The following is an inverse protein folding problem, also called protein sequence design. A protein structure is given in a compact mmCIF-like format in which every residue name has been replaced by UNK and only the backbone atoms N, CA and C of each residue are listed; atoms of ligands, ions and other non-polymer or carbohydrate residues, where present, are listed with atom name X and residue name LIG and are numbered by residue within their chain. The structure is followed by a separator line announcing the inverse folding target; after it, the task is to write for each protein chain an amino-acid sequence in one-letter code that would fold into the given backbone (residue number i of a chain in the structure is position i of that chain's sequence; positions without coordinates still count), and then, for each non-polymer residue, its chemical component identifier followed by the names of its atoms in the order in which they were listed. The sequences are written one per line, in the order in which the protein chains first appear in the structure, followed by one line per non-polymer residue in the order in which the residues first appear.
data_IF_300664760144
#
_entry.id   IF_300664760144
#
_cell.length_a   1.000
_cell.length_b   1.000
_cell.length_c   1.000
_cell.angle_alpha   90.00
_cell.angle_beta   90.00
_cell.angle_gamma   90.00
#
_symmetry.space_group_name_H-M   'P 1'
#
loop_
_entity.id
_entity.type
_entity.pdbx_description
1 polymer ?
#
# COMPACT_ATOMS: atom_id res chain seq x y z
N UNK A 1 -1.09 -9.48 0.95
CA UNK A 1 -0.70 -8.24 1.91
C UNK A 1 -0.59 -8.12 3.34
N UNK A 2 0.00 -7.64 3.89
CA UNK A 2 -0.58 -7.30 5.85
C UNK A 2 -0.67 -5.69 5.53
N UNK A 3 -1.70 -5.19 5.77
CA UNK A 3 -2.34 -4.19 6.54
C UNK A 3 -2.04 -3.38 7.94
N UNK A 4 -1.61 -2.09 7.93
CA UNK A 4 -1.49 -2.14 9.69
C UNK A 4 -1.94 -0.45 9.48
N UNK A 5 -2.04 0.04 11.01
CA UNK A 5 -2.55 1.34 11.10
C UNK A 5 -1.11 1.36 12.15
N UNK A 6 -0.46 2.91 11.94
CA UNK A 6 0.54 2.81 13.13
C UNK A 6 0.03 4.08 13.91
N UNK A 7 -0.17 4.15 14.74
CA UNK A 7 -0.58 5.49 16.05
C UNK A 7 0.57 6.60 15.73
N UNK A 8 0.35 7.31 15.25
CA UNK A 8 1.09 8.50 16.08
C UNK A 8 0.87 9.24 16.82
N UNK A 9 2.26 10.04 17.67
CA UNK A 9 1.19 10.48 19.48
C UNK A 9 0.83 11.73 19.02
N UNK A 10 -0.22 11.74 20.29
CA UNK A 10 -1.19 12.81 20.10
C UNK A 10 -2.45 12.76 19.26
N UNK A 11 -3.29 13.80 19.44
CA UNK A 11 -4.74 13.65 18.53
C UNK A 11 -4.57 13.55 17.15
N UNK A 12 -3.56 12.81 16.48
CA UNK A 12 -3.39 13.37 14.96
C UNK A 12 -3.62 11.85 14.26
N UNK A 13 -4.23 12.14 13.21
CA UNK A 13 -4.40 11.04 12.45
C UNK A 13 -3.66 9.63 12.53
N UNK A 14 -4.00 8.61 12.30
CA UNK A 14 -2.95 7.47 12.54
C UNK A 14 -1.88 7.71 10.78
N UNK A 15 -1.42 7.03 10.52
CA UNK A 15 -0.38 6.31 9.39
C UNK A 15 -1.15 5.49 9.18
N UNK A 16 -1.28 5.81 7.50
CA UNK A 16 -1.43 4.43 6.58
C UNK A 16 -0.88 3.49 6.06
N UNK A 17 -0.53 2.41 6.06
CA UNK A 17 0.70 2.01 5.65
C UNK A 17 -0.23 0.35 5.20
N UNK A 18 0.72 -0.12 4.11
CA UNK A 18 0.68 -0.88 3.40
C UNK A 18 1.82 -1.83 2.45
N UNK A 19 1.73 -2.98 2.93
CA UNK A 19 3.21 -4.20 2.62
C UNK A 19 2.40 -4.66 1.64
N UNK A 20 3.17 -4.70 0.16
CA UNK A 20 2.35 -6.37 -0.58
C UNK A 20 3.32 -6.22 -1.56
N UNK A 21 3.10 -7.58 -2.17
CA UNK A 21 4.06 -7.67 -3.47
C UNK A 21 3.33 -8.79 -4.50
N UNK A 22 3.61 -8.71 -5.46
CA UNK A 22 2.31 -9.38 -6.84
C UNK A 22 3.58 -9.64 -7.83
N UNK A 23 3.15 -10.18 -8.63
CA UNK A 23 1.75 -11.57 -8.88
C UNK A 23 2.13 -12.34 -7.37
N UNK A 24 1.03 -13.29 -7.29
CA UNK A 24 1.09 -14.24 -6.18
C UNK A 24 2.08 -15.31 -6.74
N UNK A 25 1.95 -16.16 -7.37
CA UNK A 25 2.54 -17.29 -8.15
C UNK A 25 4.23 -16.89 -8.42
N UNK A 26 4.42 -15.93 -8.69
CA UNK A 26 5.94 -15.17 -9.40
C UNK A 26 5.94 -14.04 -9.20
N UNK A 27 6.08 -13.52 -7.56
CA UNK A 27 6.12 -11.82 -7.43
C UNK A 27 7.38 -11.40 -8.33
N UNK A 28 7.28 -10.20 -8.86
CA UNK A 28 7.94 -9.18 -9.48
C UNK A 28 7.76 -8.08 -9.30
N UNK A 29 7.44 -8.00 -8.21
CA UNK A 29 7.30 -6.62 -7.89
C UNK A 29 6.82 -6.69 -6.15
N UNK A 30 7.13 -5.64 -5.56
CA UNK A 30 7.06 -5.78 -3.89
C UNK A 30 7.38 -3.70 -3.96
N UNK A 31 6.15 -3.29 -3.17
CA UNK A 31 6.03 -2.17 -2.84
C UNK A 31 5.23 -1.87 -1.09
N UNK A 32 6.06 -1.06 -0.37
CA UNK A 32 5.61 -0.31 0.45
C UNK A 32 5.40 1.05 0.62
N UNK A 33 3.94 1.32 1.37
CA UNK A 33 3.33 2.58 0.90
C UNK A 33 2.99 3.23 2.42
N UNK A 34 3.53 4.06 2.37
CA UNK A 34 3.16 5.16 4.11
C UNK A 34 2.93 6.37 3.25
N UNK A 35 1.64 6.56 4.14
CA UNK A 35 0.64 8.09 4.22
C UNK A 35 0.51 8.48 5.58
N UNK A 36 2.13 9.64 5.79
CA UNK A 36 1.59 10.21 7.31
C UNK A 36 0.83 10.91 7.36
N UNK A 37 -0.30 11.01 8.47
CA UNK A 37 -1.17 11.44 9.04
C UNK A 37 -2.42 10.74 8.02
N UNK A 38 -2.56 9.59 7.11
CA UNK A 38 -3.50 9.32 6.26
C UNK A 38 -4.64 8.80 6.81
N UNK A 39 -4.21 8.48 8.11
CA UNK A 39 -5.62 7.79 8.59
C UNK A 39 -5.17 5.87 8.65
N UNK A 40 -6.66 5.24 8.20
CA UNK A 40 -6.37 3.94 8.35
C UNK A 40 -5.85 3.29 6.56
N UNK A 41 -4.72 2.65 7.22
CA UNK A 41 -4.02 1.45 6.00
C UNK A 41 -5.16 0.94 5.12
N UNK A 42 -6.55 0.54 5.41
CA UNK A 42 -7.41 0.14 4.56
C UNK A 42 -7.83 0.64 3.88
N UNK A 43 -8.43 1.86 4.09
CA UNK A 43 -8.86 3.30 3.31
C UNK A 43 -7.93 3.90 2.51
N UNK A 44 -7.01 4.39 2.81
CA UNK A 44 -6.04 4.73 1.89
C UNK A 44 -4.64 4.46 1.24
N UNK A 45 -4.13 3.69 2.06
CA UNK A 45 -2.95 3.10 1.23
C UNK A 45 -3.06 1.38 0.41
N UNK A 46 -4.21 0.78 0.95
CA UNK A 46 -4.84 -0.37 -0.37
C UNK A 46 -5.17 0.28 -1.08
N UNK A 47 -6.01 1.45 -1.90
CA UNK A 47 -6.30 1.72 -3.15
C UNK A 47 -4.95 2.64 -3.74
N UNK A 48 -4.43 2.67 -2.83
CA UNK A 48 -3.00 3.47 -3.87
C UNK A 48 -2.17 1.86 -4.09
N UNK A 49 -2.21 0.93 -3.40
CA UNK A 49 -1.82 0.16 -3.89
C UNK A 49 -1.85 -0.64 -4.99
N UNK A 50 -3.17 -0.95 -5.18
CA UNK A 50 -4.10 -1.37 -6.32
C UNK A 50 -4.13 -0.69 -7.47
N UNK A 51 -4.03 0.84 -7.97
CA UNK A 51 -3.54 1.24 -8.81
C UNK A 51 -2.38 1.26 -9.41
N UNK A 52 -1.26 1.13 -8.44
CA UNK A 52 -0.05 0.69 -8.69
C UNK A 52 0.70 -0.66 -9.48
N UNK A 53 -0.22 -1.21 -8.92
CA UNK A 53 -0.20 -2.85 -9.01
C UNK A 53 -1.35 -3.10 -10.73
N UNK A 54 -2.15 -2.09 -10.89
CA UNK A 54 -2.65 -2.00 -12.39
C UNK A 54 -2.38 -1.68 -12.90
N UNK A 55 -1.46 -0.51 -13.20
CA UNK A 55 -0.87 -0.15 -14.05
C UNK A 55 0.60 -0.60 -14.29
N UNK A 56 1.13 -1.63 -13.19
CA UNK A 56 2.38 -2.32 -13.83
C UNK A 56 2.32 -3.53 -14.17
N UNK A 57 1.28 -4.28 -13.77
CA UNK A 57 0.42 -5.36 -14.77
C UNK A 57 -0.23 -5.01 -16.14
N UNK A 58 -0.27 -3.72 -16.74
CA UNK A 58 -0.99 -2.82 -17.65
C UNK A 58 0.26 -2.59 -18.73
N UNK A 59 1.09 -2.46 -17.77
CA UNK A 59 2.38 -1.73 -18.74
C UNK A 59 3.94 -2.53 -18.82
N UNK A 60 3.75 -3.56 -17.79
CA UNK A 60 5.46 -4.09 -17.15
C UNK A 60 5.68 -5.77 -18.24
N UNK A 61 4.94 -5.56 -18.99
CA UNK A 61 5.17 -6.91 -20.12
C UNK A 61 5.51 -6.17 -21.39
N UNK A 62 6.20 -5.32 -21.70
CA UNK A 62 7.15 -4.95 -22.94
C UNK A 62 8.57 -5.78 -22.96
#
# INVERSE_FOLDING_TARGET
GKTGTAQAPGNVATHAWFEGFGPYENPTLSIVILVENGGEGSSVAVPIARDIFEWWFGHGRS
#
